data_IF_725972020878
#
_entry.id   IF_725972020878
#
_cell.length_a   1.000
_cell.length_b   1.000
_cell.length_c   1.000
_cell.angle_alpha   90.00
_cell.angle_beta   90.00
_cell.angle_gamma   90.00
#
_symmetry.space_group_name_H-M   'P 1'
#
loop_
_entity.id
_entity.type
_entity.pdbx_description
1 polymer ?
#
# COMPACT_ATOMS: atom_id res chain seq x y z
N UNK A 1 -22.60 5.11 73.50
CA UNK A 1 -22.66 5.70 72.64
C UNK A 1 -22.26 4.96 71.39
N UNK A 2 -22.60 4.38 71.00
CA UNK A 2 -21.54 3.47 69.56
C UNK A 2 -22.38 4.11 68.47
N UNK A 3 -21.67 3.45 66.79
CA UNK A 3 -21.28 2.13 66.56
C UNK A 3 -19.29 2.51 66.33
N UNK A 4 -18.21 1.29 66.29
CA UNK A 4 -18.31 -0.01 65.38
C UNK A 4 -17.98 1.11 63.62
N UNK A 5 -17.34 0.37 63.23
CA UNK A 5 -16.51 -0.78 62.82
C UNK A 5 -15.29 -1.32 62.08
N UNK A 6 -14.40 -2.12 62.28
CA UNK A 6 -13.70 -3.61 61.35
C UNK A 6 -12.44 -2.76 60.58
N UNK A 7 -11.48 -3.95 60.72
CA UNK A 7 -10.33 -3.73 59.98
C UNK A 7 -10.10 -4.71 58.90
N UNK A 8 -9.53 -4.67 58.20
CA UNK A 8 -8.39 -5.83 57.92
C UNK A 8 -7.13 -5.58 56.70
N UNK A 9 -6.14 -5.62 56.41
CA UNK A 9 -5.10 -6.39 57.27
C UNK A 9 -4.35 -6.78 55.75
N UNK A 10 -2.82 -6.96 55.81
CA UNK A 10 -1.88 -6.78 56.51
C UNK A 10 -0.47 -6.77 55.78
N UNK A 11 0.04 -5.61 56.19
CA UNK A 11 1.32 -5.46 55.76
C UNK A 11 2.33 -6.66 55.70
N UNK A 12 3.26 -7.06 55.18
CA UNK A 12 4.60 -7.80 55.86
C UNK A 12 5.67 -7.09 56.98
N UNK A 13 6.89 -7.54 56.91
CA UNK A 13 7.33 -7.43 56.09
C UNK A 13 8.44 -8.15 57.47
N UNK A 14 10.15 -8.80 57.32
CA UNK A 14 11.41 -8.99 57.97
C UNK A 14 12.08 -10.33 57.78
N UNK A 15 13.30 -10.58 57.70
CA UNK A 15 14.26 -10.41 57.56
C UNK A 15 15.02 -11.34 56.34
N UNK A 16 16.19 -11.57 55.76
CA UNK A 16 17.64 -10.21 55.55
C UNK A 16 17.94 -10.68 54.24
N UNK A 17 18.99 -10.59 53.14
CA UNK A 17 19.82 -9.54 53.11
C UNK A 17 21.29 -9.92 53.61
N UNK A 18 21.98 -10.26 52.56
CA UNK A 18 23.59 -9.81 52.39
C UNK A 18 23.90 -11.43 51.26
N UNK A 19 23.88 -10.27 49.72
CA UNK A 19 25.36 -10.05 49.52
C UNK A 19 26.31 -10.73 48.63
N UNK A 20 26.90 -11.24 47.53
CA UNK A 20 27.88 -11.89 46.80
C UNK A 20 27.62 -12.46 45.57
N UNK A 21 27.98 -10.81 44.81
CA UNK A 21 28.84 -11.41 43.33
C UNK A 21 29.20 -12.63 42.75
N UNK A 22 28.98 -11.58 41.31
CA UNK A 22 29.68 -12.07 40.37
C UNK A 22 29.44 -13.66 39.60
N UNK A 23 28.73 -13.52 37.95
CA UNK A 23 29.54 -13.90 36.64
C UNK A 23 28.71 -13.57 35.63
N UNK A 24 28.98 -12.73 34.91
CA UNK A 24 28.75 -12.26 33.45
C UNK A 24 28.60 -13.32 32.77
N UNK A 25 27.54 -12.77 31.40
CA UNK A 25 26.94 -13.54 30.58
C UNK A 25 25.84 -12.39 30.24
N UNK A 26 26.24 -11.50 29.35
CA UNK A 26 25.20 -10.64 28.72
C UNK A 26 25.40 -11.14 27.23
N UNK A 27 24.63 -11.64 27.00
CA UNK A 27 24.14 -12.23 25.23
C UNK A 27 23.34 -11.11 24.44
N UNK A 28 24.26 -9.93 24.32
CA UNK A 28 23.62 -8.62 23.14
C UNK A 28 23.25 -9.26 22.20
N UNK A 29 22.17 -9.67 21.81
CA UNK A 29 21.28 -9.69 20.13
C UNK A 29 20.70 -8.04 20.10
N UNK A 30 22.11 -7.39 19.65
CA UNK A 30 21.27 -5.56 18.95
C UNK A 30 21.07 -6.31 17.59
N UNK A 31 20.29 -5.95 17.51
CA UNK A 31 19.73 -5.76 15.68
C UNK A 31 20.76 -4.41 15.14
N UNK A 32 21.49 -4.94 13.84
CA UNK A 32 22.28 -4.06 13.47
C UNK A 32 21.65 -2.83 12.45
N UNK A 33 20.41 -2.48 12.54
CA UNK A 33 19.77 -2.05 11.40
C UNK A 33 19.58 -0.34 12.28
N UNK A 34 20.22 0.03 13.14
CA UNK A 34 20.01 1.48 13.59
C UNK A 34 21.61 1.95 13.53
N UNK A 35 22.58 1.48 13.02
CA UNK A 35 23.86 2.27 13.12
C UNK A 35 24.46 2.41 11.25
N UNK A 36 23.37 2.03 10.53
CA UNK A 36 23.94 2.02 9.36
C UNK A 36 23.80 3.79 8.80
N UNK A 37 22.53 4.61 9.25
CA UNK A 37 21.98 5.38 9.19
C UNK A 37 22.80 7.05 9.50
N UNK A 38 23.69 7.12 10.38
CA UNK A 38 23.78 8.15 11.05
C UNK A 38 25.73 8.30 10.73
N UNK A 39 26.00 7.78 9.73
CA UNK A 39 27.90 7.71 9.81
C UNK A 39 28.30 8.81 8.44
N UNK A 40 27.73 8.22 7.39
CA UNK A 40 27.63 8.84 6.00
C UNK A 40 27.91 10.52 5.58
N UNK A 41 27.22 11.27 6.65
CA UNK A 41 27.09 12.58 6.57
C UNK A 41 28.44 13.63 6.36
N UNK A 42 29.44 12.69 7.38
CA UNK A 42 30.23 13.37 7.81
C UNK A 42 31.80 13.42 6.99
N UNK A 43 31.84 12.59 6.88
CA UNK A 43 32.89 12.62 5.42
C UNK A 43 33.11 12.83 4.21
N UNK A 44 32.12 13.48 3.71
CA UNK A 44 32.62 13.46 2.21
C UNK A 44 32.72 15.15 1.49
N UNK A 45 33.53 15.93 2.68
CA UNK A 45 34.16 16.80 2.45
C UNK A 45 36.31 17.03 2.53
N UNK A 46 36.24 16.29 1.36
CA UNK A 46 37.78 16.73 0.68
C UNK A 46 38.00 15.18 -0.59
N UNK A 47 38.38 16.22 -1.45
CA UNK A 47 39.24 15.71 -2.76
C UNK A 47 38.23 14.87 -3.73
N UNK A 48 38.10 15.53 -4.71
CA UNK A 48 39.03 16.16 -5.61
C UNK A 48 40.11 15.52 -6.29
N UNK A 49 39.86 15.08 -7.40
CA UNK A 49 40.66 14.68 -8.33
C UNK A 49 40.09 14.01 -9.46
N UNK A 50 40.31 15.03 -10.83
CA UNK A 50 39.69 14.05 -12.55
C UNK A 50 40.99 14.50 -12.90
N UNK A 51 41.15 14.14 -14.30
CA UNK A 51 41.40 12.59 -14.55
C UNK A 51 42.83 12.04 -15.18
N UNK A 52 42.91 11.11 -15.80
CA UNK A 52 42.94 11.01 -17.54
C UNK A 52 42.14 9.68 -18.22
N UNK A 53 41.40 10.53 -19.44
CA UNK A 53 40.78 10.00 -20.42
C UNK A 53 42.00 8.35 -21.41
N UNK A 54 41.14 7.50 -21.55
CA UNK A 54 41.14 6.65 -22.89
C UNK A 54 40.02 5.72 -23.37
N UNK A 55 39.13 5.97 -24.75
CA UNK A 55 38.10 5.33 -25.06
C UNK A 55 38.25 4.42 -25.42
N UNK A 56 36.70 3.43 -25.56
CA UNK A 56 36.46 2.26 -26.22
C UNK A 56 35.25 3.27 -26.58
N UNK A 57 34.83 3.06 -27.51
CA UNK A 57 33.25 3.55 -28.02
C UNK A 57 32.68 2.79 -28.01
N UNK A 58 31.02 3.56 -26.92
CA UNK A 58 29.99 3.08 -26.78
C UNK A 58 29.26 2.36 -28.07
N UNK A 59 29.27 1.13 -27.95
CA UNK A 59 28.03 0.69 -28.78
C UNK A 59 26.70 1.39 -28.22
N UNK A 60 26.37 2.54 -29.35
CA UNK A 60 25.31 3.21 -29.01
C UNK A 60 23.89 1.94 -30.06
N UNK A 61 23.29 1.35 -28.73
CA UNK A 61 21.92 0.93 -28.73
C UNK A 61 21.53 2.40 -28.75
N UNK A 62 21.31 2.74 -29.66
CA UNK A 62 20.41 4.00 -29.42
C UNK A 62 19.00 3.63 -29.62
N UNK A 63 18.54 2.47 -28.38
CA UNK A 63 16.65 2.02 -28.37
C UNK A 63 16.23 3.84 -28.75
N UNK A 64 15.95 4.12 -30.14
CA UNK A 64 14.83 4.81 -30.23
C UNK A 64 13.36 5.35 -29.95
N UNK A 65 12.79 4.50 -29.04
CA UNK A 65 11.88 4.54 -28.42
C UNK A 65 11.43 5.55 -26.86
N UNK A 66 12.90 5.89 -26.48
CA UNK A 66 12.77 6.53 -25.44
C UNK A 66 12.65 7.57 -25.41
N UNK A 67 12.46 8.23 -26.49
CA UNK A 67 12.44 9.63 -27.12
C UNK A 67 10.85 10.21 -27.28
N UNK A 68 9.56 9.31 -27.13
CA UNK A 68 8.25 9.96 -27.02
C UNK A 68 7.24 9.58 -25.50
N UNK A 69 8.35 10.09 -24.51
CA UNK A 69 7.47 10.20 -23.55
C UNK A 69 6.86 11.65 -23.20
N UNK A 70 5.50 12.11 -23.35
CA UNK A 70 4.80 13.01 -22.84
C UNK A 70 5.64 12.98 -21.17
N UNK A 71 5.56 14.20 -20.87
CA UNK A 71 5.36 14.68 -19.28
C UNK A 71 4.66 13.59 -18.45
N UNK A 72 5.09 13.31 -17.25
CA UNK A 72 4.29 12.86 -16.31
C UNK A 72 2.92 13.63 -16.22
N UNK A 73 2.33 14.04 -16.95
CA UNK A 73 1.00 14.92 -16.64
C UNK A 73 -0.22 14.85 -17.45
N UNK A 74 -0.23 14.28 -18.55
CA UNK A 74 -1.05 14.17 -19.89
C UNK A 74 -1.97 13.03 -19.99
N UNK A 75 -2.06 12.39 -19.18
CA UNK A 75 -3.35 11.09 -19.28
C UNK A 75 -4.60 11.68 -18.39
N UNK A 76 -5.24 11.86 -19.68
CA UNK A 76 -6.74 12.52 -18.99
C UNK A 76 -7.26 11.56 -17.62
N UNK A 77 -8.01 12.23 -16.68
CA UNK A 77 -8.53 11.28 -15.81
C UNK A 77 -9.68 10.63 -16.05
N UNK A 78 -9.75 9.64 -15.70
CA UNK A 78 -10.65 8.45 -15.74
C UNK A 78 -12.38 9.21 -15.54
N UNK A 79 -13.05 9.18 -15.66
CA UNK A 79 -14.26 10.10 -15.71
C UNK A 79 -15.31 8.90 -14.79
N UNK A 80 -15.83 9.96 -13.97
CA UNK A 80 -16.75 9.12 -12.73
C UNK A 80 -17.99 8.51 -13.34
N UNK A 81 -18.64 7.38 -13.51
CA UNK A 81 -19.58 7.29 -13.43
C UNK A 81 -20.66 7.06 -13.07
N UNK A 82 -21.66 7.10 -13.32
CA UNK A 82 -22.89 7.22 -12.15
C UNK A 82 -24.20 5.78 -12.33
N UNK A 83 -23.69 5.02 -11.26
CA UNK A 83 -24.97 4.03 -11.12
C UNK A 83 -25.92 4.38 -10.40
N UNK A 84 -27.09 3.30 -10.00
CA UNK A 84 -28.03 4.13 -9.31
C UNK A 84 -27.97 3.95 -7.58
N UNK A 85 -26.79 3.02 -7.36
CA UNK A 85 -26.67 3.03 -5.77
C UNK A 85 -25.04 3.45 -5.50
N UNK A 86 -24.38 3.94 -6.47
CA UNK A 86 -22.54 4.46 -6.86
C UNK A 86 -22.40 5.24 -7.16
N UNK A 87 -21.39 6.03 -7.27
CA UNK A 87 -20.41 6.32 -7.93
C UNK A 87 -19.16 6.26 -8.58
N UNK A 88 -18.93 5.31 -9.66
CA UNK A 88 -17.71 4.20 -9.45
C UNK A 88 -16.35 5.31 -11.10
N UNK A 89 -15.31 4.70 -10.93
CA UNK A 89 -14.62 4.45 -11.94
C UNK A 89 -14.04 2.99 -12.47
N UNK A 90 -13.89 3.06 -13.58
CA UNK A 90 -12.88 1.59 -14.42
C UNK A 90 -11.79 1.94 -14.57
N UNK A 91 -11.14 0.82 -13.90
CA UNK A 91 -9.48 1.34 -14.10
C UNK A 91 -8.86 0.07 -14.52
N UNK A 92 -7.97 -0.11 -15.49
CA UNK A 92 -6.87 -0.73 -15.84
C UNK A 92 -5.09 -0.72 -15.19
N UNK A 93 -5.18 -1.52 -14.00
CA UNK A 93 -4.16 -1.34 -13.39
C UNK A 93 -2.43 -1.51 -14.32
N UNK A 94 -2.72 -2.76 -14.98
CA UNK A 94 -1.32 -2.57 -16.02
C UNK A 94 -2.23 -3.38 -17.27
N UNK A 95 -2.27 -2.47 -18.54
CA UNK A 95 -2.40 -3.05 -19.49
C UNK A 95 -1.08 -3.81 -20.36
N UNK A 96 -1.36 -4.97 -20.06
CA UNK A 96 0.00 -6.14 -20.86
C UNK A 96 -0.72 -6.92 -21.97
N UNK A 97 -0.01 -7.38 -22.91
CA UNK A 97 -0.43 -8.33 -23.73
C UNK A 97 -0.17 -9.80 -23.35
N UNK A 98 0.15 -9.82 -22.48
CA UNK A 98 -0.19 -11.15 -21.40
C UNK A 98 -1.30 -10.84 -20.29
N UNK A 99 -2.45 -11.84 -20.02
CA UNK A 99 -3.40 -11.23 -19.04
C UNK A 99 -2.46 -11.61 -17.75
N UNK A 100 -2.83 -9.97 -17.09
CA UNK A 100 -1.94 -9.97 -16.11
C UNK A 100 -3.00 -9.73 -14.50
N UNK A 101 -2.22 -10.84 -14.20
CA UNK A 101 -3.19 -10.90 -12.63
C UNK A 101 -3.16 -10.05 -11.99
N UNK A 102 -2.32 -8.95 -12.10
CA UNK A 102 -2.40 -7.94 -11.36
C UNK A 102 -3.17 -7.30 -10.36
N UNK A 103 -4.71 -7.14 -11.16
CA UNK A 103 -5.46 -6.43 -11.09
C UNK A 103 -6.44 -7.72 -10.17
N UNK A 104 -6.23 -8.56 -10.07
CA UNK A 104 -6.97 -9.49 -9.25
C UNK A 104 -6.46 -9.60 -8.11
N UNK A 105 -4.41 -9.64 -8.17
CA UNK A 105 -4.06 -9.64 -7.20
C UNK A 105 -4.21 -8.51 -6.17
N UNK A 106 -4.33 -7.18 -6.86
CA UNK A 106 -4.54 -6.05 -6.26
C UNK A 106 -6.05 -6.37 -5.20
N UNK A 107 -6.97 -6.82 -5.77
CA UNK A 107 -8.43 -6.96 -5.17
C UNK A 107 -7.79 -7.98 -4.04
N UNK A 108 -7.72 -9.19 -4.09
CA UNK A 108 -7.74 -10.17 -3.00
C UNK A 108 -6.70 -9.66 -1.76
N UNK A 109 -5.45 -9.06 -1.82
CA UNK A 109 -4.38 -8.59 -1.51
C UNK A 109 -5.59 -6.80 -0.40
N UNK A 110 -5.63 -6.38 -1.59
CA UNK A 110 -6.53 -5.07 -0.92
C UNK A 110 -7.58 -5.72 -0.13
N UNK A 111 -8.61 -6.38 -0.25
CA UNK A 111 -9.56 -7.41 0.73
C UNK A 111 -8.80 -7.87 2.08
N UNK A 112 -8.18 -8.97 1.76
CA UNK A 112 -7.10 -9.52 2.89
C UNK A 112 -6.62 -8.11 4.07
N UNK A 113 -6.33 -7.23 3.30
CA UNK A 113 -5.36 -6.16 4.19
C UNK A 113 -6.59 -5.20 4.86
N UNK A 114 -7.47 -4.84 4.38
CA UNK A 114 -8.81 -3.99 4.84
C UNK A 114 -9.59 -4.70 5.73
N UNK A 115 -9.45 -6.36 5.56
CA UNK A 115 -10.57 -6.94 6.65
C UNK A 115 -9.55 -7.20 7.88
N UNK A 116 -8.47 -6.98 7.87
CA UNK A 116 -7.62 -7.05 9.42
C UNK A 116 -7.71 -5.57 9.56
N UNK A 117 -8.11 -4.86 9.20
CA UNK A 117 -8.37 -3.43 10.17
C UNK A 117 -9.85 -3.11 10.28
N UNK A 118 -10.83 -3.35 9.41
CA UNK A 118 -12.43 -2.72 9.20
C UNK A 118 -12.87 -3.96 8.76
N UNK A 119 -14.11 -3.65 9.33
CA UNK A 119 -15.47 -4.73 8.96
C UNK A 119 -15.57 -5.02 6.92
N UNK A 120 -15.74 -5.73 6.68
CA UNK A 120 -15.57 -5.77 5.08
C UNK A 120 -16.64 -7.08 4.37
N UNK A 121 -17.60 -6.29 3.50
CA UNK A 121 -19.19 -6.97 3.43
C UNK A 121 -18.78 -7.47 2.19
N UNK A 122 -18.61 -8.45 1.73
CA UNK A 122 -18.23 -9.13 0.37
C UNK A 122 -19.24 -9.91 -0.19
N UNK A 123 -19.91 -9.89 -1.62
CA UNK A 123 -20.35 -10.16 -2.29
C UNK A 123 -20.43 -10.66 -4.16
N UNK A 124 -21.39 -10.93 -4.72
CA UNK A 124 -21.44 -11.31 -6.28
C UNK A 124 -22.67 -10.03 -6.75
N UNK A 125 -22.05 -10.29 -7.98
CA UNK A 125 -23.50 -9.11 -8.65
C UNK A 125 -24.91 -9.66 -8.36
N UNK A 126 -25.83 -8.50 -7.93
CA UNK A 126 -27.07 -8.93 -7.41
C UNK A 126 -27.19 -8.97 -6.07
N UNK A 127 -26.30 -8.72 -5.51
CA UNK A 127 -25.65 -8.40 -4.16
C UNK A 127 -26.15 -7.36 -2.85
N UNK A 128 -26.15 -6.88 -1.98
CA UNK A 128 -26.50 -5.83 -1.32
C UNK A 128 -24.84 -5.35 -1.29
N UNK A 129 -24.01 -5.85 -1.60
CA UNK A 129 -22.66 -5.36 -1.57
C UNK A 129 -22.08 -4.89 -2.81
N UNK A 130 -22.58 -5.64 -4.25
CA UNK A 130 -21.95 -4.57 -5.35
C UNK A 130 -22.29 -3.95 -5.64
N UNK A 131 -23.33 -2.68 -4.99
CA UNK A 131 -22.96 -1.45 -5.72
C UNK A 131 -23.22 -1.15 -7.09
N UNK A 132 -22.42 -1.81 -7.65
CA UNK A 132 -22.50 -1.32 -9.24
C UNK A 132 -22.89 -2.54 -9.35
N UNK A 133 -23.81 -2.95 -10.74
CA UNK A 133 -24.00 -3.86 -11.64
C UNK A 133 -23.42 -4.25 -12.50
N UNK A 134 -23.00 -5.62 -12.96
CA UNK A 134 -22.41 -5.83 -14.64
C UNK A 134 -23.44 -5.04 -15.54
N UNK A 135 -24.56 -4.65 -15.54
CA UNK A 135 -25.56 -4.19 -16.51
C UNK A 135 -24.90 -2.82 -16.85
N UNK A 136 -24.69 -1.75 -15.72
CA UNK A 136 -24.07 -0.54 -15.74
C UNK A 136 -22.58 -0.88 -16.04
N UNK A 137 -22.09 -1.76 -15.72
CA UNK A 137 -20.21 -1.77 -16.29
C UNK A 137 -20.26 -2.05 -17.83
N UNK A 138 -21.11 -2.57 -17.99
CA UNK A 138 -21.31 -3.22 -19.73
C UNK A 138 -21.49 -1.84 -20.83
N UNK A 139 -22.05 -0.46 -19.94
CA UNK A 139 -22.38 0.82 -20.87
C UNK A 139 -21.43 1.74 -21.75
N UNK A 140 -20.33 1.11 -21.42
CA UNK A 140 -19.44 1.35 -22.54
C UNK A 140 -18.75 0.95 -23.97
N UNK A 141 -19.16 1.54 -24.98
CA UNK A 141 -18.78 1.06 -26.59
C UNK A 141 -17.37 1.43 -26.13
N UNK A 142 -16.29 0.33 -25.90
CA UNK A 142 -15.02 0.84 -25.57
C UNK A 142 -14.49 -0.15 -26.89
N UNK A 143 -13.45 0.36 -27.55
CA UNK A 143 -12.82 -0.22 -28.56
C UNK A 143 -12.17 -1.29 -28.64
N UNK A 144 -11.67 -1.47 -26.98
CA UNK A 144 -10.30 -2.76 -27.08
C UNK A 144 -11.64 -3.56 -25.83
N UNK A 145 -11.82 -5.02 -25.98
CA UNK A 145 -12.45 -6.09 -25.13
C UNK A 145 -11.66 -6.18 -24.24
N UNK A 146 -11.92 -5.50 -23.05
CA UNK A 146 -10.72 -5.52 -21.74
C UNK A 146 -11.57 -6.57 -21.30
N UNK A 147 -10.86 -7.95 -20.57
CA UNK A 147 -11.96 -8.57 -20.02
C UNK A 147 -12.21 -8.45 -18.74
N UNK A 148 -13.21 -8.60 -17.51
CA UNK A 148 -14.25 -8.37 -17.03
C UNK A 148 -13.08 -8.59 -15.53
N UNK A 149 -12.00 -9.65 -15.51
CA UNK A 149 -11.67 -9.82 -14.74
C UNK A 149 -9.85 -8.83 -14.46
N UNK A 150 -9.71 -8.32 -15.67
CA UNK A 150 -8.68 -7.45 -15.71
C UNK A 150 -8.82 -5.80 -15.39
N UNK A 151 -10.51 -5.90 -15.36
CA UNK A 151 -10.49 -4.36 -14.88
C UNK A 151 -10.87 -3.93 -13.26
N UNK A 152 -10.80 -3.12 -12.04
CA UNK A 152 -10.79 -3.07 -11.17
C UNK A 152 -11.95 -1.97 -11.17
N UNK A 153 -13.31 -2.19 -10.82
CA UNK A 153 -13.87 -1.07 -10.57
C UNK A 153 -13.85 -0.19 -9.02
N UNK A 154 -14.19 0.73 -8.98
CA UNK A 154 -13.42 1.71 -7.39
C UNK A 154 -14.47 2.13 -7.58
N UNK A 155 -15.47 2.11 -6.34
CA UNK A 155 -16.87 2.96 -5.75
C UNK A 155 -16.51 3.31 -4.42
N UNK A 156 -17.58 4.86 -4.83
CA UNK A 156 -18.16 4.87 -3.58
C UNK A 156 -19.70 5.41 -3.67
N UNK A 157 -20.83 4.51 -2.60
CA UNK A 157 -22.01 4.79 -2.43
C UNK A 157 -22.91 6.03 -2.40
N UNK A 158 -23.61 6.43 -3.53
CA UNK A 158 -24.34 8.03 -3.61
C UNK A 158 -24.82 8.47 -2.24
N UNK A 159 -25.36 7.63 -1.06
CA UNK A 159 -25.23 7.94 -0.03
C UNK A 159 -24.25 8.15 1.18
N UNK A 160 -22.65 7.83 0.68
CA UNK A 160 -21.55 8.24 0.55
C UNK A 160 -21.04 7.25 1.85
N UNK A 161 -22.31 6.23 2.60
CA UNK A 161 -21.73 5.23 3.81
C UNK A 161 -20.93 4.09 3.62
N UNK A 162 -20.77 3.71 2.22
CA UNK A 162 -19.74 2.92 1.54
C UNK A 162 -18.66 3.38 0.74
N UNK A 163 -17.57 2.62 0.66
CA UNK A 163 -16.32 2.48 -0.33
C UNK A 163 -16.36 1.10 -0.77
N UNK A 164 -15.45 0.68 -2.14
CA UNK A 164 -15.26 -0.60 -2.53
C UNK A 164 -14.97 -0.65 -3.45
N UNK A 165 -14.33 -2.16 -3.78
CA UNK A 165 -13.73 -2.38 -5.04
C UNK A 165 -14.84 -3.98 -6.06
N UNK A 166 -14.66 -3.97 -6.97
CA UNK A 166 -14.90 -4.82 -7.79
C UNK A 166 -14.00 -4.95 -8.55
N UNK A 167 -14.13 -6.68 -8.89
CA UNK A 167 -13.52 -7.28 -10.21
C UNK A 167 -14.27 -8.46 -10.91
N UNK A 168 -14.62 -8.76 -11.73
CA UNK A 168 -15.65 -9.31 -12.43
C UNK A 168 -16.73 -9.56 -11.50
N UNK A 169 -17.22 -10.25 -11.36
CA UNK A 169 -18.84 -10.80 -10.34
C UNK A 169 -18.35 -10.78 -8.97
N UNK A 170 -17.14 -10.42 -8.44
CA UNK A 170 -17.00 -10.07 -7.05
C UNK A 170 -16.61 -8.84 -6.50
N UNK A 171 -16.91 -8.69 -5.35
CA UNK A 171 -17.02 -7.21 -4.90
C UNK A 171 -16.56 -7.57 -3.34
N UNK A 172 -16.54 -6.20 -2.95
CA UNK A 172 -16.06 -6.04 -1.81
C UNK A 172 -16.65 -4.58 -1.38
N UNK A 173 -17.32 -4.43 0.09
CA UNK A 173 -17.60 -3.23 0.46
C UNK A 173 -16.90 -2.93 1.68
N UNK A 174 -16.67 -1.97 2.48
CA UNK A 174 -16.06 -1.62 3.55
C UNK A 174 -16.77 0.21 4.03
N UNK A 175 -16.73 0.64 4.99
CA UNK A 175 -17.07 1.67 5.66
C UNK A 175 -16.09 2.61 4.99
N UNK A 176 -16.95 3.92 4.11
CA UNK A 176 -15.99 4.75 3.74
C UNK A 176 -15.37 5.97 4.85
N UNK A 177 -14.03 6.24 4.21
CA UNK A 177 -13.20 7.07 5.23
C UNK A 177 -12.53 5.86 6.15
N UNK A 178 -12.70 4.43 5.63
CA UNK A 178 -11.65 3.51 6.92
C UNK A 178 -10.41 3.47 6.34
N UNK A 179 -10.36 4.01 5.15
CA UNK A 179 -8.95 4.04 4.18
C UNK A 179 -8.57 5.62 4.66
N UNK A 180 -7.55 5.88 5.12
CA UNK A 180 -7.13 7.34 5.59
C UNK A 180 -5.99 7.94 4.59
N UNK A 181 -5.33 6.95 3.75
CA UNK A 181 -4.19 7.32 3.25
C UNK A 181 -3.93 6.05 2.22
N UNK A 182 -3.52 6.38 1.17
CA UNK A 182 -2.52 4.90 0.15
C UNK A 182 -1.46 5.79 -0.08
N UNK A 183 -0.51 5.12 -0.64
CA UNK A 183 0.54 5.40 -1.08
C UNK A 183 1.05 4.27 -2.27
N UNK A 184 1.32 4.21 -3.41
CA UNK A 184 2.56 3.79 -4.10
C UNK A 184 3.89 3.52 -3.91
N UNK A 185 4.18 2.72 -3.57
CA UNK A 185 5.67 2.67 -3.36
C UNK A 185 6.98 2.04 -4.82
N UNK A 186 7.75 2.39 -5.31
CA UNK A 186 7.98 1.74 -6.31
C UNK A 186 9.77 0.89 -6.06
N UNK A 187 9.60 -0.44 -5.87
CA UNK A 187 10.74 -1.04 -5.50
C UNK A 187 12.01 -1.57 -6.41
N UNK A 188 12.83 -0.44 -6.50
CA UNK A 188 13.59 -0.37 -7.55
C UNK A 188 15.35 -0.98 -7.09
N UNK A 189 15.70 -2.35 -7.33
CA UNK A 189 17.09 -2.93 -6.85
C UNK A 189 17.90 -3.31 -7.42
N UNK A 190 18.92 -3.31 -7.15
CA UNK A 190 20.32 -3.41 -8.21
C UNK A 190 20.09 -5.06 -8.38
N UNK A 191 19.42 -6.03 -7.72
CA UNK A 191 20.04 -7.14 -7.97
C UNK A 191 18.82 -8.12 -8.65
N UNK A 192 17.33 -7.39 -8.44
CA UNK A 192 16.66 -8.11 -9.27
C UNK A 192 15.40 -7.63 -9.85
N UNK A 193 14.22 -7.74 -10.64
CA UNK A 193 13.64 -6.93 -11.24
C UNK A 193 12.89 -5.66 -10.16
N UNK A 194 12.78 -6.31 -9.60
CA UNK A 194 12.18 -4.70 -8.66
C UNK A 194 10.14 -5.57 -8.68
N UNK A 195 9.55 -4.37 -8.11
CA UNK A 195 8.47 -4.25 -7.98
C UNK A 195 7.38 -3.33 -7.32
N UNK A 196 5.99 -3.11 -7.07
CA UNK A 196 5.70 -2.30 -6.46
C UNK A 196 4.33 -2.88 -5.19
N UNK A 197 4.41 -1.81 -4.34
CA UNK A 197 4.03 -2.49 -3.00
C UNK A 197 2.87 -1.00 -3.03
N UNK A 198 2.31 -1.30 -2.87
CA UNK A 198 0.58 -0.59 -2.00
C UNK A 198 0.88 -0.84 -0.71
N UNK A 199 0.53 0.22 -0.09
CA UNK A 199 0.20 1.07 1.32
C UNK A 199 -0.57 1.62 1.60
N UNK A 200 -1.91 0.86 2.56
CA UNK A 200 -3.01 1.92 3.11
C UNK A 200 -2.93 2.12 4.28
N UNK A 201 -3.65 3.42 5.17
CA UNK A 201 -3.45 3.84 6.55
C UNK A 201 -4.69 3.98 7.06
N UNK A 202 -5.09 3.92 8.17
CA UNK A 202 -6.48 3.58 8.67
C UNK A 202 -6.23 3.93 10.18
N UNK A 203 -7.25 4.48 10.44
CA UNK A 203 -7.13 4.99 11.97
C UNK A 203 -7.75 4.27 13.25
N UNK A 204 -7.94 3.12 12.75
CA UNK A 204 -8.08 1.92 13.67
C UNK A 204 -6.82 1.27 13.94
N UNK A 205 -6.49 0.61 14.70
CA UNK A 205 -5.75 -0.95 15.25
C UNK A 205 -5.94 -1.42 14.60
N UNK A 206 -4.99 -2.81 14.50
CA UNK A 206 -5.68 -3.69 13.42
C UNK A 206 -6.21 -5.18 14.54
N UNK A 207 -7.27 -5.29 13.51
CA UNK A 207 -7.94 -6.21 14.34
C UNK A 207 -6.92 -7.75 15.14
N UNK A 208 -7.37 -7.98 16.11
CA UNK A 208 -6.76 -8.92 17.05
C UNK A 208 -5.12 -8.44 17.20
N UNK A 209 -4.63 -7.57 17.10
CA UNK A 209 -3.06 -6.90 17.55
C UNK A 209 -3.28 -6.61 19.18
N UNK A 210 -2.36 -6.71 19.42
CA UNK A 210 -2.03 -6.58 21.14
C UNK A 210 -1.54 -5.62 20.94
N UNK A 211 -0.90 -4.53 20.35
CA UNK A 211 -0.28 -2.89 20.17
C UNK A 211 -1.18 -2.33 19.47
N UNK A 212 -1.08 -1.19 20.68
CA UNK A 212 -1.87 -0.23 19.67
C UNK A 212 -1.07 1.20 19.39
N UNK A 213 0.13 0.99 19.96
CA UNK A 213 1.03 2.37 19.52
C UNK A 213 2.07 2.05 18.42
N UNK A 214 1.76 1.58 17.17
CA UNK A 214 1.98 1.58 16.04
C UNK A 214 1.55 2.21 15.14
N UNK A 215 1.77 3.05 14.09
CA UNK A 215 1.12 3.86 12.66
C UNK A 215 0.64 2.30 12.33
N UNK A 216 -1.11 2.84 12.25
CA UNK A 216 -2.28 1.60 11.60
C UNK A 216 -1.80 1.58 10.29
N UNK A 217 -1.21 1.05 9.96
CA UNK A 217 -0.81 1.01 8.56
C UNK A 217 -0.21 -0.76 7.82
N UNK A 218 -0.80 -0.79 6.49
CA UNK A 218 -0.39 -2.20 6.48
C UNK A 218 -0.05 -2.23 4.76
N UNK A 219 0.66 -3.01 4.02
CA UNK A 219 1.26 -3.15 3.03
C UNK A 219 0.97 -4.34 2.03
N UNK A 220 1.02 -4.06 0.67
CA UNK A 220 1.26 -5.57 0.07
C UNK A 220 2.05 -5.44 -1.15
N UNK A 221 2.25 -6.64 -1.85
CA UNK A 221 2.92 -5.97 -2.87
C UNK A 221 2.23 -6.58 -4.41
N UNK A 222 2.06 -5.82 -5.90
CA UNK A 222 1.40 -6.08 -6.48
C UNK A 222 2.26 -7.62 -7.50
N UNK A 223 1.51 -7.99 -8.14
CA UNK A 223 2.17 -9.58 -9.27
C UNK A 223 2.61 -8.51 -10.22
N UNK A 224 3.78 -7.71 -10.04
CA UNK A 224 4.29 -6.98 -11.26
C UNK A 224 5.65 -7.00 -10.98
N UNK A 225 6.76 -7.29 -12.40
CA UNK A 225 7.81 -6.63 -12.44
C UNK A 225 8.02 -5.38 -12.31
N UNK A 226 8.87 -4.52 -11.92
CA UNK A 226 9.33 -3.06 -12.35
C UNK A 226 9.43 -2.84 -13.63
N UNK A 227 8.58 -1.89 -14.52
CA UNK A 227 9.05 -1.17 -15.51
C UNK A 227 8.78 0.46 -15.73
N UNK A 228 9.52 1.72 -16.26
CA UNK A 228 9.18 2.76 -16.66
C UNK A 228 8.02 3.20 -16.90
N UNK A 229 7.22 2.06 -17.89
CA UNK A 229 5.98 2.29 -18.57
C UNK A 229 4.87 1.69 -17.74
N UNK A 230 5.30 0.45 -16.90
CA UNK A 230 4.36 -0.11 -15.68
C UNK A 230 4.24 1.12 -14.61
N UNK A 231 4.81 1.30 -14.09
CA UNK A 231 4.95 2.96 -12.64
C UNK A 231 4.38 3.37 -13.23
N UNK A 232 4.44 4.27 -14.71
CA UNK A 232 3.44 5.44 -15.13
C UNK A 232 2.16 5.04 -15.17
N UNK A 233 1.62 4.08 -15.54
CA UNK A 233 0.15 3.49 -15.25
C UNK A 233 -0.55 3.40 -14.35
N UNK A 234 0.55 2.53 -13.46
CA UNK A 234 -0.28 2.21 -12.14
C UNK A 234 0.00 3.13 -11.31
N UNK A 235 0.88 4.27 -11.29
CA UNK A 235 0.90 6.05 -10.49
C UNK A 235 -0.61 6.56 -10.62
N UNK A 236 -0.53 6.41 -11.84
CA UNK A 236 -1.93 7.03 -12.58
C UNK A 236 -3.47 6.06 -11.65
N UNK A 237 -3.10 4.96 -11.88
CA UNK A 237 -4.44 4.17 -11.53
C UNK A 237 -4.80 3.79 -9.96
N UNK A 238 -3.15 3.53 -9.18
CA UNK A 238 -3.49 4.09 -7.79
C UNK A 238 -3.97 5.45 -7.37
N UNK A 239 -3.80 6.23 -8.21
CA UNK A 239 -4.01 8.37 -8.10
C UNK A 239 -5.45 8.14 -8.38
N UNK A 240 -5.92 7.61 -9.45
CA UNK A 240 -7.65 7.25 -9.44
C UNK A 240 -8.19 6.62 -8.54
N UNK A 241 -7.98 5.49 -7.82
CA UNK A 241 -8.00 4.60 -6.93
C UNK A 241 -8.43 5.58 -5.36
N UNK A 242 -7.03 6.28 -5.23
CA UNK A 242 -7.41 7.43 -3.98
C UNK A 242 -8.50 8.30 -4.20
N UNK A 243 -8.73 9.02 -5.28
CA UNK A 243 -9.71 9.76 -6.06
C UNK A 243 -11.33 9.46 -5.62
N UNK A 244 -11.42 8.32 -5.67
CA UNK A 244 -12.50 7.99 -5.58
C UNK A 244 -12.88 7.91 -3.99
N UNK A 245 -11.71 7.26 -3.33
CA UNK A 245 -11.83 7.07 -2.17
C UNK A 245 -12.07 8.08 -0.92
N UNK A 246 -11.17 9.18 -1.72
CA UNK A 246 -11.38 10.41 -1.06
C UNK A 246 -10.46 10.96 -0.43
N UNK A 247 -8.88 10.11 -0.49
CA UNK A 247 -7.83 9.81 0.45
C UNK A 247 -6.38 10.74 -0.38
N UNK A 248 -6.07 11.08 0.47
CA UNK A 248 -4.49 11.63 0.07
C UNK A 248 -3.68 10.09 -0.50
N UNK A 249 -3.29 10.45 -1.82
CA UNK A 249 -1.85 9.70 -2.38
C UNK A 249 -0.95 9.98 -2.48
N UNK A 250 0.06 9.21 -2.39
CA UNK A 250 1.73 9.31 -2.16
C UNK A 250 2.58 8.74 -3.36
N UNK A 251 3.34 9.19 -3.70
CA UNK A 251 4.67 7.99 -4.65
C UNK A 251 6.10 8.22 -3.66
N UNK A 252 6.42 6.66 -3.85
CA UNK A 252 7.71 6.71 -3.22
C UNK A 252 8.52 5.87 -3.89
N UNK A 253 9.62 5.48 -3.97
CA UNK A 253 10.82 5.21 -4.37
C UNK A 253 11.95 4.47 -3.39
N UNK A 254 12.43 3.30 -3.32
CA UNK A 254 13.23 2.37 -2.52
C UNK A 254 14.02 1.70 -3.87
N UNK A 255 15.13 2.25 -3.57
CA UNK A 255 16.23 0.84 -3.83
C UNK A 255 17.28 0.59 -2.81
N UNK A 256 17.52 -0.22 -3.12
CA UNK A 256 19.12 -0.99 -2.17
C UNK A 256 20.05 -0.53 -2.46
N UNK A 257 20.91 0.02 -1.85
CA UNK A 257 22.50 0.75 -2.52
C UNK A 257 23.37 -0.33 -2.62
#
# INVERSE_FOLDING_TARGET
MFPAAYAASRVAPHFGVLAGLATVAVVMVTPQVLLALGIDWVTRRRGGIEPPVMAAPPVRTDSLEDELADEPGDAPDVPFRYGERARFKQLVLIADAVRSDVTRSFYDKAKRTIEAYVDVETGRDGSGAAMVSTAELAQEDAPTVVLPDEMLTVFVSNDGAWSGFRVGDDTIRFRHGAITRMQLTQVIPVRWKGGYMVKFWFDVPKRNSQDDCGPHSTWFYLAADYSGRRSRVLTHACREVASVLDVPFDVDETGDD
#
